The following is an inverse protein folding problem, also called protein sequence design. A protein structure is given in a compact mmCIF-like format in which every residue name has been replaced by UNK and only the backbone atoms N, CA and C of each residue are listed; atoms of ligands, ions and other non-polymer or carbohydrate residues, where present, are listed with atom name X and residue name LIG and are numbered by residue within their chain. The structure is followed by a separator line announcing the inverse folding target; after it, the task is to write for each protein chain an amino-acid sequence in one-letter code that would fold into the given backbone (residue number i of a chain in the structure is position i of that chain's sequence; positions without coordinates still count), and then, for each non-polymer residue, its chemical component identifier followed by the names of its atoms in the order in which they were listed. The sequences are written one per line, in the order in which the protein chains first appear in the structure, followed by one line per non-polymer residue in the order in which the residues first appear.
data_IF_052976257195
#
_entry.id   IF_052976257195
#
_cell.length_a   1.000
_cell.length_b   1.000
_cell.length_c   1.000
_cell.angle_alpha   90.00
_cell.angle_beta   90.00
_cell.angle_gamma   90.00
#
_symmetry.space_group_name_H-M   'P 1'
#
loop_
_entity.id
_entity.type
_entity.pdbx_description
1 polymer ?
#
# COMPACT_ATOMS: atom_id res chain seq x y z
N UNK A 1 30.13 20.97 -43.47
CA UNK A 1 30.62 21.85 -42.53
C UNK A 1 31.02 21.19 -41.44
N UNK A 2 32.06 20.77 -41.23
CA UNK A 2 32.98 21.87 -40.27
C UNK A 2 33.12 21.30 -38.85
N UNK A 3 33.80 20.23 -37.95
CA UNK A 3 34.30 20.38 -36.91
C UNK A 3 34.02 20.63 -35.29
N UNK A 4 34.17 18.98 -35.19
CA UNK A 4 35.61 18.40 -34.05
C UNK A 4 35.25 19.30 -32.68
N UNK A 5 35.36 18.53 -31.81
CA UNK A 5 35.39 19.01 -30.99
C UNK A 5 35.98 17.49 -29.63
N UNK A 6 37.03 16.72 -29.36
CA UNK A 6 37.48 15.23 -28.54
C UNK A 6 37.83 15.97 -27.29
N UNK A 7 37.77 15.29 -26.08
CA UNK A 7 38.73 15.49 -25.30
C UNK A 7 38.77 13.68 -24.79
N UNK A 8 39.77 13.11 -24.79
CA UNK A 8 40.01 12.01 -24.25
C UNK A 8 41.00 12.30 -23.13
N UNK A 9 41.06 11.55 -21.81
CA UNK A 9 42.46 11.00 -21.04
C UNK A 9 41.90 10.01 -20.60
N UNK A 10 42.67 9.19 -20.90
CA UNK A 10 42.83 8.30 -20.14
C UNK A 10 43.73 7.88 -18.74
N UNK A 11 44.17 7.82 -17.78
CA UNK A 11 44.97 6.64 -16.74
C UNK A 11 44.63 5.79 -16.21
N UNK A 12 45.43 4.41 -16.59
CA UNK A 12 44.90 3.24 -15.93
C UNK A 12 46.35 2.93 -14.46
N UNK A 13 45.95 2.17 -13.70
CA UNK A 13 46.85 1.04 -13.12
C UNK A 13 47.24 1.33 -11.97
N UNK A 14 46.55 -0.22 -11.25
CA UNK A 14 47.52 -0.76 -10.05
C UNK A 14 47.33 -0.50 -8.83
N UNK A 15 46.58 -1.07 -7.82
CA UNK A 15 46.49 -2.19 -6.78
C UNK A 15 47.92 -1.98 -6.17
N UNK A 16 47.49 -1.82 -4.30
CA UNK A 16 48.09 -2.50 -3.40
C UNK A 16 47.11 -2.69 -2.18
N UNK A 17 47.06 -4.01 -1.47
CA UNK A 17 46.70 -3.78 0.12
C UNK A 17 47.88 -3.51 0.93
N UNK A 18 47.41 -3.01 1.81
CA UNK A 18 48.00 -2.78 3.00
C UNK A 18 47.02 -3.05 4.26
N UNK A 19 47.25 -4.28 5.53
CA UNK A 19 46.73 -4.36 6.71
C UNK A 19 47.94 -3.88 7.54
N UNK A 20 47.02 -2.49 8.09
CA UNK A 20 47.94 -2.04 9.48
C UNK A 20 46.18 -2.04 10.65
N UNK A 21 46.63 -2.62 11.60
CA UNK A 21 46.59 -2.76 12.90
C UNK A 21 47.07 -1.38 13.67
N UNK A 22 46.28 -0.56 14.41
CA UNK A 22 47.18 0.84 14.85
C UNK A 22 45.56 1.33 15.85
N UNK A 23 45.83 1.44 16.81
CA UNK A 23 45.28 2.54 18.27
C UNK A 23 45.58 4.00 17.69
N UNK A 24 44.94 5.00 17.76
CA UNK A 24 44.70 6.03 18.49
C UNK A 24 43.33 7.23 18.20
N UNK A 25 42.96 7.35 19.29
CA UNK A 25 41.80 8.47 19.27
C UNK A 25 42.15 9.95 18.69
N UNK A 26 41.76 10.31 17.93
CA UNK A 26 41.88 11.88 17.77
C UNK A 26 40.37 12.34 17.48
N UNK A 27 39.52 13.17 18.47
CA UNK A 27 38.53 13.89 17.85
C UNK A 27 39.08 15.02 16.57
N UNK A 28 38.36 15.55 15.80
CA UNK A 28 38.69 16.63 15.32
C UNK A 28 36.87 17.26 14.90
N UNK A 29 36.62 18.02 15.74
CA UNK A 29 35.80 18.97 15.11
C UNK A 29 35.68 19.44 13.85
N UNK A 30 34.25 19.50 13.14
CA UNK A 30 33.98 20.28 11.89
C UNK A 30 33.35 21.07 12.25
N UNK A 31 33.68 22.48 11.48
CA UNK A 31 32.90 23.62 11.57
C UNK A 31 31.83 23.34 11.17
N UNK A 32 31.02 24.17 12.16
CA UNK A 32 29.49 25.12 11.42
C UNK A 32 29.76 25.45 9.95
N UNK A 33 28.95 25.57 9.41
CA UNK A 33 28.28 26.18 8.37
C UNK A 33 26.83 26.38 8.61
N UNK A 34 26.38 27.81 8.14
CA UNK A 34 25.41 28.66 8.36
C UNK A 34 25.44 28.86 7.13
N UNK A 35 23.70 28.77 6.64
CA UNK A 35 23.22 29.38 5.52
C UNK A 35 22.44 28.13 4.58
N UNK A 36 21.71 28.07 3.98
CA UNK A 36 20.79 29.44 3.81
C UNK A 36 19.24 29.29 3.41
N UNK A 37 18.35 29.84 3.93
CA UNK A 37 16.86 29.99 3.90
C UNK A 37 16.10 28.30 3.20
N UNK A 38 15.50 27.93 3.90
CA UNK A 38 14.19 27.33 3.59
C UNK A 38 12.79 28.08 3.94
N UNK A 39 12.48 28.31 2.60
CA UNK A 39 11.01 29.01 2.15
C UNK A 39 10.06 27.57 3.01
N UNK A 40 9.36 28.11 4.05
CA UNK A 40 8.42 27.41 4.52
C UNK A 40 6.77 26.85 3.33
N UNK A 41 7.05 25.57 3.06
CA UNK A 41 5.92 25.15 2.04
C UNK A 41 5.03 24.91 3.43
N UNK A 42 4.14 25.77 3.38
CA UNK A 42 2.61 25.91 4.13
C UNK A 42 1.88 24.70 3.26
N UNK A 43 1.89 23.07 4.13
CA UNK A 43 0.91 22.23 4.05
C UNK A 43 -0.82 23.28 4.35
N UNK A 44 -1.16 23.08 3.12
CA UNK A 44 -2.64 23.38 3.32
C UNK A 44 -3.42 22.23 3.94
N UNK A 45 -4.61 22.77 4.94
CA UNK A 45 -5.35 22.24 5.45
C UNK A 45 -6.58 21.20 4.33
N UNK A 46 -6.15 20.02 4.42
CA UNK A 46 -7.51 19.42 3.82
C UNK A 46 -8.57 19.34 4.54
N UNK A 47 -9.96 19.95 4.40
CA UNK A 47 -11.09 20.03 4.76
C UNK A 47 -11.93 19.06 5.16
N UNK A 48 -11.63 18.60 6.23
CA UNK A 48 -11.96 17.09 6.68
C UNK A 48 -13.68 17.51 5.97
N UNK A 49 -14.95 16.91 5.68
CA UNK A 49 -16.22 16.12 5.66
C UNK A 49 -16.40 15.02 6.67
N UNK A 50 -17.33 15.69 7.78
CA UNK A 50 -17.64 15.00 8.61
C UNK A 50 -18.74 13.77 7.96
N UNK A 51 -18.26 12.76 8.03
CA UNK A 51 -19.51 11.63 7.89
C UNK A 51 -19.70 11.51 9.23
N UNK A 52 -21.35 11.42 9.12
CA UNK A 52 -21.93 11.34 10.08
C UNK A 52 -21.43 9.88 11.33
N UNK A 53 -21.09 9.35 12.13
CA UNK A 53 -20.74 8.03 12.33
C UNK A 53 -21.74 7.34 13.28
N UNK A 54 -22.51 6.68 12.45
CA UNK A 54 -23.32 5.22 13.14
C UNK A 54 -23.04 4.21 13.03
N UNK A 55 -21.91 3.94 14.13
CA UNK A 55 -21.95 2.62 14.44
C UNK A 55 -20.92 2.67 15.74
N UNK A 56 -21.18 1.81 16.64
CA UNK A 56 -20.42 1.76 18.19
C UNK A 56 -20.25 -0.09 18.08
N UNK A 57 -18.57 -0.06 18.15
CA UNK A 57 -18.16 -1.48 18.34
C UNK A 57 -17.60 -1.68 19.66
N UNK A 58 -18.05 -2.54 20.40
CA UNK A 58 -17.80 -3.44 21.42
C UNK A 58 -16.72 -4.31 21.54
N UNK A 59 -15.73 -4.45 22.06
CA UNK A 59 -14.64 -4.78 22.25
C UNK A 59 -14.80 -6.39 22.72
N UNK A 60 -14.37 -7.70 21.98
CA UNK A 60 -14.25 -9.02 22.32
C UNK A 60 -13.06 -9.30 21.72
N UNK A 61 -12.16 -10.19 22.74
CA UNK A 61 -10.81 -10.88 22.02
C UNK A 61 -10.74 -12.40 22.11
N UNK A 62 -10.91 -12.33 20.90
CA UNK A 62 -10.45 -13.99 20.26
C UNK A 62 -10.31 -13.53 18.53
N UNK A 63 -9.18 -14.05 17.90
CA UNK A 63 -8.74 -13.88 17.03
C UNK A 63 -9.77 -14.64 15.78
N UNK A 64 -10.93 -14.13 15.25
CA UNK A 64 -11.48 -14.27 13.93
C UNK A 64 -12.27 -13.24 13.54
N UNK A 65 -11.81 -12.30 12.29
CA UNK A 65 -12.19 -11.35 12.93
C UNK A 65 -12.49 -10.42 11.30
N UNK A 66 -12.36 -11.04 10.39
CA UNK A 66 -12.67 -10.10 9.00
C UNK A 66 -14.10 -10.30 8.81
N UNK A 67 -15.11 -11.46 8.78
CA UNK A 67 -16.50 -11.18 8.32
C UNK A 67 -17.56 -11.56 9.47
N UNK A 68 -17.92 -10.44 10.18
CA UNK A 68 -18.88 -11.07 11.20
C UNK A 68 -20.46 -11.09 10.01
N UNK A 69 -20.91 -11.74 10.53
CA UNK A 69 -22.65 -12.10 9.86
C UNK A 69 -23.28 -11.11 10.34
N UNK A 70 -23.52 -9.77 9.97
CA UNK A 70 -24.59 -8.99 9.86
C UNK A 70 -25.85 -9.36 10.00
N UNK A 71 -26.44 -10.93 10.41
CA UNK A 71 -27.92 -11.27 10.22
C UNK A 71 -28.88 -10.31 10.53
N UNK A 72 -29.19 -9.08 9.29
CA UNK A 72 -30.28 -8.23 9.32
C UNK A 72 -31.60 -8.27 8.27
N UNK A 73 -31.98 -9.06 7.61
CA UNK A 73 -33.18 -9.09 7.01
C UNK A 73 -33.17 -8.56 5.99
N UNK A 74 -32.97 -9.36 4.96
CA UNK A 74 -32.46 -8.93 3.17
C UNK A 74 -34.49 -8.98 2.99
N UNK A 75 -35.11 -7.68 2.77
CA UNK A 75 -36.45 -8.07 1.92
C UNK A 75 -36.02 -8.66 0.51
N UNK A 76 -37.21 -9.74 0.20
CA UNK A 76 -36.75 -10.20 -1.06
C UNK A 76 -37.22 -9.49 -2.02
N UNK A 77 -36.11 -9.14 -3.02
CA UNK A 77 -36.36 -8.48 -3.78
C UNK A 77 -35.93 -9.71 -4.58
N UNK A 78 -36.67 -10.00 -5.85
CA UNK A 78 -36.53 -11.31 -6.42
C UNK A 78 -35.78 -10.49 -7.86
N UNK A 79 -34.85 -10.79 -7.83
CA UNK A 79 -34.00 -10.31 -9.57
C UNK A 79 -32.98 -10.95 -9.19
N UNK A 80 -32.51 -11.44 -11.15
CA UNK A 80 -31.37 -11.92 -11.11
C UNK A 80 -30.26 -12.63 -10.19
N UNK A 81 -30.21 -13.70 -10.27
CA UNK A 81 -29.20 -14.76 -9.93
C UNK A 81 -27.59 -14.41 -9.51
N UNK A 82 -27.43 -13.04 -9.09
CA UNK A 82 -25.77 -11.98 -8.61
C UNK A 82 -24.95 -13.00 -7.80
N UNK A 83 -23.69 -13.38 -7.93
CA UNK A 83 -23.13 -13.95 -7.28
C UNK A 83 -23.13 -13.22 -5.69
N UNK A 84 -23.33 -13.92 -5.32
CA UNK A 84 -23.17 -13.25 -3.24
C UNK A 84 -20.99 -12.67 -3.31
N UNK A 85 -21.38 -11.90 -2.22
CA UNK A 85 -20.15 -11.66 -1.08
C UNK A 85 -19.40 -12.82 -1.15
N UNK A 86 -20.22 -14.12 -0.80
CA UNK A 86 -19.27 -15.38 -0.39
C UNK A 86 -18.57 -16.26 -1.40
N UNK A 87 -19.66 -15.91 -2.27
CA UNK A 87 -19.31 -17.01 -3.58
C UNK A 87 -17.42 -16.27 -4.37
N UNK A 88 -18.00 -14.88 -4.58
CA UNK A 88 -16.73 -14.09 -4.70
C UNK A 88 -15.72 -14.12 -3.80
N UNK A 89 -16.11 -14.58 -2.79
CA UNK A 89 -14.48 -14.66 -1.82
C UNK A 89 -14.01 -16.10 -1.80
N UNK A 90 -15.27 -17.05 -2.13
CA UNK A 90 -14.59 -18.50 -2.45
C UNK A 90 -14.06 -18.49 -3.85
N UNK A 91 -14.09 -17.72 -4.86
CA UNK A 91 -13.09 -18.38 -5.70
C UNK A 91 -12.58 -17.43 -6.12
N UNK A 92 -12.13 -16.36 -5.59
CA UNK A 92 -10.75 -15.75 -5.28
C UNK A 92 -9.62 -16.78 -4.83
N UNK A 93 -10.46 -17.39 -3.85
CA UNK A 93 -9.43 -17.71 -2.89
C UNK A 93 -8.90 -19.12 -3.00
N UNK A 94 -10.27 -19.62 -4.33
CA UNK A 94 -10.00 -20.95 -5.05
C UNK A 94 -8.45 -20.67 -6.14
N UNK A 95 -8.95 -19.82 -7.00
CA UNK A 95 -7.96 -19.18 -7.99
C UNK A 95 -6.61 -19.23 -7.86
N UNK A 96 -6.20 -18.28 -6.45
CA UNK A 96 -5.11 -18.34 -6.43
C UNK A 96 -4.41 -18.66 -4.78
N UNK A 97 -5.26 -19.88 -4.71
CA UNK A 97 -4.89 -20.44 -3.26
C UNK A 97 -4.64 -19.76 -1.65
N UNK A 98 -5.85 -18.50 -1.57
CA UNK A 98 -5.62 -17.57 -0.85
C UNK A 98 -5.98 -18.65 0.72
N UNK A 99 -6.02 -18.28 1.85
CA UNK A 99 -6.69 -18.04 2.94
C UNK A 99 -7.80 -17.10 2.75
N UNK A 100 -8.91 -17.54 3.90
CA UNK A 100 -9.76 -16.57 3.83
C UNK A 100 -9.30 -15.23 4.51
N UNK A 101 -8.47 -14.56 4.85
CA UNK A 101 -7.94 -13.54 5.64
C UNK A 101 -7.64 -12.52 3.92
N UNK A 102 -6.45 -13.33 3.00
CA UNK A 102 -6.13 -12.80 2.18
C UNK A 102 -7.09 -12.46 1.05
N UNK A 103 -8.33 -13.78 0.54
CA UNK A 103 -9.41 -13.40 -0.24
C UNK A 103 -10.03 -12.11 0.27
N UNK A 104 -10.74 -12.18 1.46
CA UNK A 104 -11.24 -11.13 2.06
C UNK A 104 -10.58 -9.77 1.96
N UNK A 105 -9.31 -9.36 2.16
CA UNK A 105 -8.44 -8.23 1.79
C UNK A 105 -8.54 -8.04 0.19
N UNK A 106 -8.46 -9.16 -1.06
CA UNK A 106 -8.58 -8.87 -2.45
C UNK A 106 -10.13 -8.62 -2.91
N UNK A 107 -10.92 -9.18 -1.87
CA UNK A 107 -12.77 -8.28 -2.30
C UNK A 107 -12.51 -7.11 -2.15
N UNK A 108 -12.60 -6.95 -0.64
CA UNK A 108 -12.33 -5.34 0.14
C UNK A 108 -11.67 -4.42 -1.29
N UNK A 109 -10.22 -4.70 -1.54
CA UNK A 109 -9.79 -4.07 -2.93
C UNK A 109 -11.00 -3.77 -4.06
N UNK A 110 -11.27 -5.03 -4.50
CA UNK A 110 -12.06 -4.88 -5.74
C UNK A 110 -13.69 -4.17 -5.08
N UNK A 111 -14.09 -4.47 -4.40
CA UNK A 111 -15.83 -4.06 -4.03
C UNK A 111 -15.23 -2.29 -4.05
N UNK A 112 -14.61 -2.14 -2.95
CA UNK A 112 -14.21 -0.64 -2.68
C UNK A 112 -13.63 0.36 -3.82
N UNK A 113 -12.95 -0.44 -5.21
CA UNK A 113 -12.67 0.57 -6.35
C UNK A 113 -13.84 0.14 -7.27
N UNK A 114 -14.64 -0.49 -7.34
CA UNK A 114 -16.30 -0.50 -7.54
C UNK A 114 -17.10 0.53 -7.30
N UNK A 115 -17.41 0.39 -6.03
CA UNK A 115 -18.01 1.60 -5.10
C UNK A 115 -17.64 3.23 -5.37
N UNK A 116 -16.46 3.33 -5.72
CA UNK A 116 -16.06 4.32 -6.16
C UNK A 116 -15.22 4.61 -7.59
N UNK A 117 -16.86 3.60 -8.49
CA UNK A 117 -16.47 3.57 -10.02
C UNK A 117 -15.22 3.89 -10.74
N UNK A 118 -13.71 3.00 -9.97
CA UNK A 118 -13.00 2.90 -10.46
C UNK A 118 -12.73 1.64 -11.74
N UNK A 119 -11.99 2.09 -12.44
CA UNK A 119 -11.81 0.85 -13.65
C UNK A 119 -10.67 -0.07 -13.39
N UNK A 120 -11.42 -1.17 -14.19
CA UNK A 120 -10.51 -2.88 -14.16
C UNK A 120 -9.06 -2.26 -13.94
N UNK A 121 -8.26 -1.12 -14.94
CA UNK A 121 -7.12 -1.25 -14.57
C UNK A 121 -6.51 -0.67 -13.15
N UNK A 122 -7.31 0.57 -13.03
CA UNK A 122 -6.90 0.85 -11.43
C UNK A 122 -7.47 -0.39 -10.25
N UNK A 123 -8.08 -0.71 -10.52
CA UNK A 123 -8.41 -2.34 -9.41
C UNK A 123 -7.34 -3.14 -9.65
N UNK A 124 -7.00 -3.04 -10.76
CA UNK A 124 -5.56 -3.96 -10.76
C UNK A 124 -4.27 -3.45 -10.40
N UNK A 125 -4.05 -2.46 -10.34
CA UNK A 125 -2.72 -1.45 -9.59
C UNK A 125 -3.16 -1.95 -8.43
N UNK A 126 -4.47 -1.79 -7.57
CA UNK A 126 -4.32 -1.57 -5.94
C UNK A 126 -4.35 -2.89 -5.69
N UNK A 127 -4.47 -3.80 -6.02
CA UNK A 127 -4.46 -5.59 -6.06
C UNK A 127 -3.00 -5.47 -5.64
N UNK A 128 -2.13 -5.04 -7.45
CA UNK A 128 -0.78 -5.65 -7.41
C UNK A 128 0.11 -4.83 -6.29
N UNK A 129 -0.24 -3.65 -5.94
CA UNK A 129 0.01 -2.62 -5.22
C UNK A 129 -0.06 -3.37 -3.62
N UNK A 130 -1.29 -4.30 -3.19
CA UNK A 130 -1.33 -5.03 -2.00
C UNK A 130 -0.44 -6.43 -1.71
N UNK A 131 -0.16 -6.93 -3.33
CA UNK A 131 0.58 -7.96 -3.13
C UNK A 131 1.78 -7.70 -3.03
N UNK A 132 2.35 -6.62 -3.29
CA UNK A 132 3.88 -6.22 -2.79
C UNK A 132 4.23 -5.67 -1.70
N UNK A 133 3.19 -5.16 -1.20
CA UNK A 133 3.37 -4.95 0.21
C UNK A 133 3.14 -5.49 1.34
N UNK A 134 2.10 -6.51 1.27
CA UNK A 134 1.72 -7.04 2.40
C UNK A 134 1.17 -8.81 2.41
N UNK A 135 1.55 -9.06 0.68
CA UNK A 135 1.04 -10.27 0.12
C UNK A 135 -0.57 -10.39 1.05
N UNK A 136 -1.61 -9.49 0.81
CA UNK A 136 -2.86 -8.88 1.17
C UNK A 136 -2.93 -9.55 2.70
N UNK A 137 -2.20 -9.24 3.11
CA UNK A 137 -2.21 -8.76 4.29
C UNK A 137 -2.51 -7.66 5.45
N UNK A 138 -3.47 -7.48 6.28
CA UNK A 138 -3.40 -6.39 7.12
C UNK A 138 -2.53 -6.31 8.45
N UNK A 139 -1.33 -5.78 8.28
CA UNK A 139 -0.26 -5.71 9.08
C UNK A 139 -0.26 -4.79 10.29
N UNK A 140 -0.09 -5.42 11.15
CA UNK A 140 0.22 -4.39 12.27
C UNK A 140 1.86 -3.95 12.49
N UNK A 141 2.26 -3.27 13.10
CA UNK A 141 3.71 -2.59 12.98
C UNK A 141 4.13 -2.77 14.71
N UNK A 142 5.08 -3.48 15.00
CA UNK A 142 5.63 -3.61 16.25
C UNK A 142 5.96 -2.04 16.84
N UNK A 143 6.21 -1.15 16.07
CA UNK A 143 6.90 0.12 16.93
C UNK A 143 5.54 1.10 16.68
N UNK A 144 3.93 0.40 16.23
CA UNK A 144 3.05 1.50 16.48
C UNK A 144 2.23 0.27 17.64
N UNK A 145 1.93 0.84 18.70
CA UNK A 145 1.69 -0.47 19.77
C UNK A 145 0.24 -0.44 19.76
N UNK A 146 -0.74 0.99 19.22
CA UNK A 146 -1.81 1.03 19.09
C UNK A 146 -2.38 0.22 17.90
N UNK A 147 -1.75 -0.22 16.53
CA UNK A 147 -2.41 -1.31 15.49
C UNK A 147 -2.29 -2.09 16.02
N UNK A 148 -2.38 -2.75 17.13
CA UNK A 148 -2.39 -4.11 17.51
C UNK A 148 -3.55 -4.26 18.39
N UNK A 149 -4.17 -3.21 18.63
CA UNK A 149 -5.52 -2.83 19.05
C UNK A 149 -6.38 -3.16 17.87
N UNK A 150 -6.01 -3.40 16.90
CA UNK A 150 -7.28 -3.28 15.46
C UNK A 150 -7.06 -5.13 15.19
N UNK A 151 -7.89 -5.43 14.44
CA UNK A 151 -8.13 -6.57 13.65
C UNK A 151 -7.10 -6.52 12.67
N UNK A 152 -5.83 -7.31 12.66
CA UNK A 152 -4.60 -7.56 12.19
C UNK A 152 -5.15 -8.93 11.40
N UNK A 153 -5.08 -8.62 10.10
CA UNK A 153 -5.37 -9.84 9.22
C UNK A 153 -3.73 -10.72 9.18
N UNK A 154 -3.31 -11.75 10.36
CA UNK A 154 -2.02 -12.43 10.51
C UNK A 154 -1.00 -12.19 10.46
N UNK A 155 -0.39 -10.93 10.82
CA UNK A 155 1.03 -10.56 10.67
C UNK A 155 1.68 -9.23 11.22
N UNK A 156 2.52 -8.92 11.66
CA UNK A 156 3.34 -8.16 12.57
C UNK A 156 4.47 -7.38 11.27
N UNK A 157 4.52 -5.81 10.61
CA UNK A 157 5.50 -5.59 10.20
C UNK A 157 6.10 -5.09 11.13
N UNK A 158 7.41 -4.22 10.77
CA UNK A 158 8.73 -3.53 11.36
C UNK A 158 8.90 -2.70 10.72
N UNK A 159 8.50 -2.24 9.06
CA UNK A 159 9.18 -1.02 8.27
C UNK A 159 8.51 -0.31 8.95
N UNK A 160 9.68 0.90 9.81
CA UNK A 160 9.11 2.06 10.02
C UNK A 160 7.76 1.92 10.81
N UNK A 161 6.90 3.10 10.64
CA UNK A 161 5.30 3.37 11.56
C UNK A 161 4.44 2.92 10.44
N UNK A 162 4.81 1.92 9.37
CA UNK A 162 3.88 1.73 8.18
C UNK A 162 3.20 1.06 9.08
N UNK A 163 1.95 0.83 8.33
CA UNK A 163 0.61 -0.49 8.76
C UNK A 163 -0.27 -0.48 7.94
N UNK A 164 -1.02 -1.83 8.16
CA UNK A 164 -1.93 -2.05 7.20
C UNK A 164 -1.40 -2.40 5.59
N UNK A 165 -2.55 -2.81 5.13
CA UNK A 165 -2.99 -3.35 3.42
C UNK A 165 -1.78 -2.74 2.40
N UNK A 166 -1.53 -1.88 2.65
CA UNK A 166 -0.35 -0.97 1.50
C UNK A 166 0.42 -0.09 2.69
N UNK A 167 1.15 -0.72 3.67
CA UNK A 167 1.79 -0.43 4.24
C UNK A 167 1.89 1.48 4.40
N UNK A 168 1.18 1.74 4.56
CA UNK A 168 1.10 3.49 5.05
C UNK A 168 1.05 4.25 6.01
N UNK A 169 1.66 5.59 5.87
CA UNK A 169 2.57 5.79 7.23
C UNK A 169 1.26 6.66 7.76
N UNK A 170 1.25 6.72 9.24
CA UNK A 170 0.28 7.80 9.58
C UNK A 170 1.67 9.47 9.84
N UNK A 171 2.55 8.98 9.91
CA UNK A 171 3.22 9.84 10.67
C UNK A 171 3.38 10.60 8.79
N UNK A 172 3.13 10.27 7.73
CA UNK A 172 3.14 10.71 6.32
C UNK A 172 1.77 11.67 5.83
N UNK A 173 1.23 11.42 7.19
CA UNK A 173 -0.58 12.33 6.32
C UNK A 173 -1.41 11.13 5.67
N UNK A 174 -1.27 9.73 5.92
CA UNK A 174 -2.11 8.96 5.23
C UNK A 174 -3.28 8.97 5.57
N UNK A 175 -3.44 9.01 7.40
CA UNK A 175 -4.33 8.79 8.10
C UNK A 175 -4.22 8.60 9.39
N UNK A 176 -5.01 8.45 10.64
CA UNK A 176 -5.10 8.22 11.83
C UNK A 176 -4.42 6.46 11.62
N UNK A 177 -3.82 5.94 13.15
CA UNK A 177 -3.49 4.69 13.26
C UNK A 177 -5.14 3.57 13.07
N UNK A 178 -5.84 4.09 13.41
CA UNK A 178 -7.39 3.66 13.19
C UNK A 178 -7.63 3.61 11.50
N UNK A 179 -7.72 4.66 11.12
CA UNK A 179 -8.04 4.68 9.90
C UNK A 179 -7.03 4.09 9.18
N UNK A 180 -6.23 3.62 9.17
CA UNK A 180 -5.06 2.98 8.66
C UNK A 180 -4.81 1.44 8.99
N UNK A 181 -5.86 0.94 9.83
CA UNK A 181 -6.16 0.05 10.34
C UNK A 181 -7.15 -0.81 9.28
N UNK A 182 -7.90 0.05 9.12
CA UNK A 182 -9.22 -0.31 8.11
C UNK A 182 -8.97 -0.18 6.62
N UNK A 183 -8.67 -1.76 6.00
CA UNK A 183 -8.76 -1.88 4.72
C UNK A 183 -9.51 -1.23 3.74
N UNK A 184 -10.64 -0.94 4.44
CA UNK A 184 -11.62 -0.36 3.17
C UNK A 184 -11.05 1.42 3.07
N UNK A 185 -10.89 1.79 3.98
CA UNK A 185 -10.33 3.10 4.39
C UNK A 185 -8.81 3.32 3.47
N UNK A 186 -7.91 2.56 3.90
CA UNK A 186 -6.86 2.53 3.28
C UNK A 186 -7.31 2.61 1.63
N UNK A 187 -7.77 1.36 1.01
CA UNK A 187 -8.21 1.34 -0.46
C UNK A 187 -9.00 2.93 -1.08
N UNK A 188 -10.00 2.97 -0.21
CA UNK A 188 -10.46 4.48 -0.69
C UNK A 188 -9.26 5.85 -0.80
N UNK A 189 -8.60 5.69 0.10
CA UNK A 189 -7.49 6.50 0.17
C UNK A 189 -6.19 6.85 -0.89
N UNK A 190 -6.03 5.58 -1.14
CA UNK A 190 -5.21 4.44 -2.46
C UNK A 190 -5.89 5.51 -3.64
N UNK A 191 -7.04 4.69 -4.35
CA UNK A 191 -7.27 5.69 -5.19
C UNK A 191 -8.18 6.87 -5.69
N UNK A 192 -8.41 7.43 -4.38
CA UNK A 192 -8.42 8.86 -4.18
C UNK A 192 -7.29 9.77 -4.89
N UNK A 193 -5.54 9.17 -4.80
CA UNK A 193 -4.40 9.34 -4.39
C UNK A 193 -4.47 9.36 -6.32
N UNK A 194 -4.79 7.85 -6.88
CA UNK A 194 -4.61 7.16 -8.19
C UNK A 194 -5.14 8.53 -9.31
N UNK A 195 -6.52 8.26 -8.69
CA UNK A 195 -7.55 9.61 -9.38
C UNK A 195 -6.92 10.92 -9.78
N UNK A 196 -5.79 11.66 -9.04
CA UNK A 196 -5.62 12.86 -9.21
C UNK A 196 -4.56 12.81 -10.51
N UNK A 197 -4.13 11.98 -10.90
CA UNK A 197 -3.17 11.82 -12.04
C UNK A 197 -3.96 10.85 -13.31
N UNK A 198 -3.42 11.38 -14.91
CA UNK A 198 -3.71 10.15 -15.58
C UNK A 198 -3.05 8.92 -15.45
N UNK A 199 -3.47 8.32 -14.56
CA UNK A 199 -3.02 6.55 -14.51
C UNK A 199 -3.01 5.59 -15.71
N UNK A 200 -3.96 5.81 -16.36
CA UNK A 200 -4.35 5.28 -17.68
C UNK A 200 -3.76 5.07 -18.85
N UNK A 201 -2.37 5.83 -19.26
CA UNK A 201 -1.22 5.39 -19.77
C UNK A 201 -0.26 5.29 -19.12
N UNK A 202 -0.25 5.45 -18.12
CA UNK A 202 1.20 4.41 -17.62
C UNK A 202 1.19 3.13 -17.35
N UNK A 203 2.22 2.62 -17.31
CA UNK A 203 2.78 1.13 -16.64
C UNK A 203 2.01 0.77 -15.35
N UNK A 204 1.53 0.38 -15.03
CA UNK A 204 1.25 -0.35 -13.78
C UNK A 204 2.17 -0.12 -12.47
N UNK A 205 3.10 -0.35 -12.81
CA UNK A 205 4.21 -0.46 -11.31
C UNK A 205 4.65 1.55 -11.52
N UNK A 206 4.49 1.76 -12.42
CA UNK A 206 4.53 3.29 -12.82
C UNK A 206 3.70 4.11 -12.07
N UNK A 207 2.09 3.75 -12.00
CA UNK A 207 1.26 4.47 -11.57
C UNK A 207 1.10 3.99 -9.92
N UNK A 208 1.43 2.54 -9.31
CA UNK A 208 1.90 2.04 -7.93
C UNK A 208 2.83 3.20 -7.30
N UNK A 209 3.87 3.21 -8.23
CA UNK A 209 4.96 4.07 -7.37
C UNK A 209 4.87 5.62 -7.46
N UNK A 210 3.88 5.67 -8.55
CA UNK A 210 3.81 7.37 -8.38
C UNK A 210 2.38 7.60 -7.13
N UNK A 211 1.65 6.40 -7.04
CA UNK A 211 0.80 6.48 -5.37
C UNK A 211 1.95 6.56 -4.19
N UNK A 212 2.57 5.47 -4.24
CA UNK A 212 3.20 5.01 -2.87
C UNK A 212 4.46 5.64 -2.65
N UNK A 213 5.36 6.30 -3.71
CA UNK A 213 6.83 6.42 -3.43
C UNK A 213 7.59 5.67 -2.75
N UNK A 214 7.58 4.64 -3.35
CA UNK A 214 8.23 3.51 -2.55
C UNK A 214 9.59 3.64 -3.08
N UNK A 215 10.80 2.86 -2.58
CA UNK A 215 12.19 2.68 -2.99
C UNK A 215 12.28 1.76 -3.95
N UNK A 216 11.63 1.27 -4.25
CA UNK A 216 11.38 -0.15 -4.90
C UNK A 216 10.60 -0.04 -6.42
N UNK A 217 10.80 0.70 -7.47
CA UNK A 217 9.69 0.83 -8.14
C UNK A 217 9.04 0.33 -9.43
N UNK A 218 9.97 -0.84 -9.83
CA UNK A 218 9.87 -2.42 -10.21
C UNK A 218 9.42 -3.39 -9.89
N UNK A 219 8.52 -3.46 -8.61
CA UNK A 219 8.65 -4.31 -7.85
C UNK A 219 6.96 -5.09 -8.37
N UNK A 220 6.13 -4.43 -8.75
CA UNK A 220 4.74 -4.64 -8.87
C UNK A 220 4.63 -5.20 -9.90
N UNK A 221 5.22 -4.79 -11.23
CA UNK A 221 5.02 -5.71 -12.34
C UNK A 221 4.96 -7.22 -12.05
N UNK A 222 5.75 -7.69 -11.28
CA UNK A 222 5.43 -9.22 -10.94
C UNK A 222 4.25 -9.91 -10.54
N UNK A 223 3.84 -8.82 -10.03
CA UNK A 223 1.91 -9.22 -9.67
C UNK A 223 0.77 -8.45 -10.37
N UNK A 224 1.04 -8.06 -10.98
CA UNK A 224 0.15 -7.80 -12.26
C UNK A 224 -0.26 -9.07 -12.62
N UNK A 225 0.40 -10.17 -13.34
CA UNK A 225 -0.90 -11.50 -13.56
C UNK A 225 -1.78 -11.48 -12.42
N UNK A 226 -1.47 -12.04 -11.20
CA UNK A 226 -1.97 -12.38 -10.00
C UNK A 226 -3.06 -11.71 -10.18
N UNK A 227 -2.94 -10.53 -9.63
CA UNK A 227 -3.61 -9.27 -9.43
C UNK A 227 -4.75 -9.56 -10.87
N UNK A 228 -5.09 -10.15 -12.31
CA UNK A 228 -5.66 -10.04 -12.90
C UNK A 228 -6.66 -11.21 -12.69
N UNK A 229 -5.81 -12.45 -12.76
CA UNK A 229 -6.18 -13.57 -12.04
C UNK A 229 -7.52 -13.36 -11.21
N UNK A 230 -7.55 -12.54 -9.86
CA UNK A 230 -8.17 -12.37 -8.84
C UNK A 230 -8.97 -11.74 -9.31
N UNK A 231 -8.80 -10.19 -10.16
CA UNK A 231 -9.69 -9.86 -10.93
C UNK A 231 -11.39 -10.68 -11.69
N UNK A 232 -10.85 -11.59 -12.28
CA UNK A 232 -11.34 -12.13 -13.45
C UNK A 232 -12.14 -13.31 -12.40
N UNK A 233 -11.57 -14.26 -11.16
CA UNK A 233 -11.79 -14.85 -10.61
C UNK A 233 -13.58 -13.93 -9.75
N UNK A 234 -13.06 -13.07 -9.75
CA UNK A 234 -14.39 -12.05 -8.78
C UNK A 234 -15.42 -11.76 -9.94
N UNK A 235 -15.07 -11.50 -11.11
CA UNK A 235 -15.72 -11.47 -12.70
C UNK A 235 -16.86 -12.36 -12.85
N UNK A 236 -16.29 -13.60 -12.32
CA UNK A 236 -16.86 -15.10 -13.01
C UNK A 236 -17.42 -15.94 -12.11
N UNK A 237 -17.58 -15.45 -10.87
CA UNK A 237 -18.29 -16.10 -9.81
C UNK A 237 -19.75 -15.60 -10.27
#
# INVERSE_FOLDING_TARGET
MSWLYRNRSLMAGVGAALLATGTGSALVAAPVMAGEDREDVEASPIKSHSIDRGFVVAAAADGEGLLKSDDKSDEEDKGEDKPSKQDRLEAIADEVGFDKCQAGTALVVIETGRDMDMDDFAITIGLATVAQETNYRNLASSVVPESHEYDSCGGTGSDHDSVGIFQQRHTMGWGTVEELMDPEFQTRNFFERLDTFDYSNMALTDAAQRVQVSAHPTLYAKHEGQAKDILDAYKSA
#
